data_IF_947515082066
#
_entry.id   IF_947515082066
#
_cell.length_a   1.000
_cell.length_b   1.000
_cell.length_c   1.000
_cell.angle_alpha   90.00
_cell.angle_beta   90.00
_cell.angle_gamma   90.00
#
_symmetry.space_group_name_H-M   'P 1'
#
loop_
_entity.id
_entity.type
_entity.pdbx_description
1 polymer ?
#
# COMPACT_ATOMS: atom_id res chain seq x y z
N UNK A 1 14.49 -6.70 -20.32
CA UNK A 1 13.12 -5.92 -19.63
C UNK A 1 12.62 -6.45 -18.34
N UNK A 2 12.15 -5.47 -17.48
CA UNK A 2 11.44 -5.92 -16.41
C UNK A 2 10.18 -6.34 -16.16
N UNK A 3 9.88 -7.37 -15.83
CA UNK A 3 8.37 -7.56 -15.81
C UNK A 3 7.58 -7.37 -14.43
N UNK A 4 6.05 -6.59 -14.94
CA UNK A 4 5.42 -6.23 -14.09
C UNK A 4 5.34 -7.36 -12.89
N UNK A 5 5.66 -6.59 -11.60
CA UNK A 5 5.10 -7.13 -10.36
C UNK A 5 3.80 -6.77 -9.51
N UNK A 6 3.52 -7.85 -9.72
CA UNK A 6 2.18 -7.89 -8.22
C UNK A 6 2.18 -7.31 -6.61
N UNK A 7 2.75 -5.96 -6.52
CA UNK A 7 3.30 -6.19 -5.17
C UNK A 7 2.07 -6.66 -4.38
N UNK A 8 0.99 -6.42 -4.28
CA UNK A 8 0.04 -6.29 -3.37
C UNK A 8 -1.20 -6.96 -4.78
N UNK A 9 -1.79 -8.08 -4.52
CA UNK A 9 -2.52 -8.57 -4.95
C UNK A 9 -4.07 -8.52 -4.11
N UNK A 10 -4.61 -7.49 -4.24
CA UNK A 10 -6.34 -7.76 -3.81
C UNK A 10 -6.34 -8.31 -2.43
N UNK A 11 -5.63 -7.52 -1.46
CA UNK A 11 -5.36 -7.72 0.05
C UNK A 11 -6.27 -6.71 0.95
N UNK A 12 -6.64 -6.94 2.21
CA UNK A 12 -6.87 -6.13 2.81
C UNK A 12 -6.75 -6.39 4.18
N UNK A 13 -7.11 -5.25 4.78
CA UNK A 13 -6.08 -5.80 6.54
C UNK A 13 -7.38 -6.38 6.62
N UNK A 14 -6.73 -7.17 7.99
CA UNK A 14 -7.24 -8.00 8.68
C UNK A 14 -7.42 -7.87 10.05
N UNK A 15 -7.20 -6.35 10.64
CA UNK A 15 -8.17 -5.86 11.90
C UNK A 15 -7.80 -4.05 11.89
N UNK A 16 -8.96 -3.98 12.06
CA UNK A 16 -8.85 -2.02 12.13
C UNK A 16 -7.82 -1.43 12.79
N UNK A 17 -7.40 -0.37 12.34
CA UNK A 17 -6.58 0.24 13.22
C UNK A 17 -5.18 -0.76 13.23
N UNK A 18 -5.00 -1.62 12.64
CA UNK A 18 -3.98 -2.57 12.82
C UNK A 18 -2.60 -2.09 11.68
N UNK A 19 -1.47 -1.45 11.94
CA UNK A 19 -0.47 -1.73 10.66
C UNK A 19 -0.08 -3.19 10.63
N UNK A 20 0.12 -2.78 8.83
CA UNK A 20 0.23 -4.59 8.55
C UNK A 20 1.69 -4.31 7.29
N UNK A 21 2.45 -5.20 7.49
CA UNK A 21 3.40 -5.48 6.22
C UNK A 21 2.65 -5.81 5.18
N UNK A 22 2.51 -4.64 3.71
CA UNK A 22 1.46 -5.84 2.82
C UNK A 22 2.85 -6.10 1.47
N UNK A 23 4.05 -5.66 1.98
CA UNK A 23 5.09 -5.93 1.25
C UNK A 23 6.92 -5.84 1.41
N UNK A 24 7.39 -6.72 1.10
CA UNK A 24 9.18 -6.20 1.85
C UNK A 24 9.66 -6.51 0.17
N UNK A 25 10.92 -5.70 -0.29
CA UNK A 25 11.83 -5.52 -1.27
C UNK A 25 12.47 -6.27 -0.89
N UNK A 26 12.82 -7.20 -1.51
CA UNK A 26 14.18 -8.05 -1.78
C UNK A 26 15.28 -6.84 -0.89
N UNK A 27 16.33 -7.70 -0.65
CA UNK A 27 17.54 -7.14 -0.21
C UNK A 27 18.89 -6.80 -1.67
N UNK A 28 19.08 -5.57 -1.61
CA UNK A 28 19.82 -5.26 -3.14
C UNK A 28 18.78 -5.08 -4.31
N UNK A 29 17.55 -5.36 -4.16
CA UNK A 29 16.36 -4.84 -5.11
C UNK A 29 15.50 -3.70 -4.91
N UNK A 30 15.96 -2.67 -5.50
CA UNK A 30 14.59 -1.65 -5.50
C UNK A 30 13.75 -1.92 -6.19
N UNK A 31 12.55 -1.61 -5.78
CA UNK A 31 11.31 -1.13 -6.85
C UNK A 31 10.19 -0.42 -7.00
N UNK A 32 9.64 -0.31 -7.98
CA UNK A 32 9.09 0.98 -8.00
C UNK A 32 7.52 0.48 -7.96
N UNK A 33 6.81 1.55 -7.37
CA UNK A 33 5.25 1.67 -7.29
C UNK A 33 5.19 2.30 -8.36
N UNK A 34 4.28 1.44 -9.86
CA UNK A 34 4.15 2.20 -10.79
C UNK A 34 2.00 2.43 -10.95
N UNK A 35 0.94 1.65 -10.39
CA UNK A 35 0.10 1.23 -10.05
C UNK A 35 -0.72 1.54 -8.28
N UNK A 36 -1.60 1.46 -7.65
CA UNK A 36 -2.13 1.45 -6.48
C UNK A 36 -3.17 1.59 -6.63
N UNK A 37 -4.48 0.93 -5.99
CA UNK A 37 -5.56 0.81 -6.08
C UNK A 37 -5.84 0.47 -4.67
N UNK A 38 -7.10 1.14 -4.35
CA UNK A 38 -7.58 0.74 -2.66
C UNK A 38 -9.49 0.95 -3.24
N UNK A 39 -9.82 0.12 -3.11
CA UNK A 39 -11.15 -0.44 -3.33
C UNK A 39 -12.10 -0.81 -2.05
N UNK A 40 -12.82 0.05 -1.63
CA UNK A 40 -14.01 -0.12 -0.48
C UNK A 40 -15.01 -1.17 -1.07
N UNK A 41 -15.10 -2.29 -0.78
CA UNK A 41 -16.55 -3.31 -1.27
C UNK A 41 -17.13 -2.86 0.27
N UNK A 42 -17.26 -2.19 1.08
CA UNK A 42 -18.50 -2.17 2.31
C UNK A 42 -19.64 -0.69 1.67
N UNK A 43 -20.63 -0.99 2.51
CA UNK A 43 -21.29 0.52 2.11
C UNK A 43 -21.03 1.63 3.32
N UNK A 44 -19.87 1.77 3.68
CA UNK A 44 -19.51 2.77 4.39
C UNK A 44 -18.37 3.14 4.29
N UNK A 45 -17.85 4.28 4.54
CA UNK A 45 -16.79 5.17 4.35
C UNK A 45 -15.46 4.36 5.21
N UNK A 46 -14.24 4.66 4.99
CA UNK A 46 -13.28 3.70 5.38
C UNK A 46 -11.81 4.94 5.15
N UNK A 47 -11.24 4.60 5.75
CA UNK A 47 -9.74 5.21 5.68
C UNK A 47 -9.02 4.46 5.54
N UNK A 48 -7.62 4.60 5.08
CA UNK A 48 -6.59 4.59 4.99
C UNK A 48 -5.05 4.92 4.93
N UNK A 49 -3.97 4.63 5.27
CA UNK A 49 -2.41 5.02 5.48
C UNK A 49 -1.56 4.36 4.85
N UNK A 50 -1.39 4.78 3.86
CA UNK A 50 0.07 3.73 3.08
C UNK A 50 1.76 4.78 3.29
N UNK A 51 2.22 3.76 3.45
CA UNK A 51 3.43 4.52 3.48
C UNK A 51 4.72 3.63 3.61
N UNK A 52 6.21 3.78 3.40
CA UNK A 52 6.55 2.99 2.57
C UNK A 52 7.84 3.30 4.13
N UNK A 53 8.48 2.17 4.98
CA UNK A 53 9.56 2.34 5.97
C UNK A 53 10.78 1.59 5.63
N UNK A 54 12.02 2.33 5.61
CA UNK A 54 13.15 1.88 4.88
C UNK A 54 13.76 1.19 6.29
N UNK A 55 14.91 0.53 5.78
CA UNK A 55 15.82 -0.41 6.94
C UNK A 55 15.94 0.07 8.19
N UNK A 56 16.62 1.80 7.87
CA UNK A 56 16.53 2.36 8.69
C UNK A 56 15.79 3.00 9.51
N UNK A 57 14.71 2.70 9.33
CA UNK A 57 13.27 2.78 9.87
C UNK A 57 12.45 5.05 9.67
N UNK A 58 13.23 5.34 8.46
CA UNK A 58 12.61 6.38 7.89
C UNK A 58 11.09 6.29 7.01
N UNK A 59 10.23 6.89 7.34
CA UNK A 59 9.18 7.21 6.49
C UNK A 59 8.85 7.58 5.22
N UNK A 60 8.34 7.40 4.07
CA UNK A 60 7.69 8.09 3.09
C UNK A 60 6.78 7.89 2.86
N UNK A 61 5.60 8.81 2.81
CA UNK A 61 5.95 9.79 3.18
C UNK A 61 6.82 10.28 4.92
N UNK A 62 7.05 10.79 5.00
CA UNK A 62 7.49 11.18 6.44
C UNK A 62 6.73 11.28 7.45
N UNK A 63 5.51 11.72 7.09
CA UNK A 63 4.08 11.87 8.03
C UNK A 63 2.93 11.48 7.13
N UNK A 64 2.84 10.23 7.17
CA UNK A 64 1.63 9.48 6.40
C UNK A 64 0.61 10.12 6.93
N UNK A 65 -0.24 10.42 5.42
CA UNK A 65 -1.71 11.26 5.70
C UNK A 65 -2.84 9.76 5.08
N UNK A 66 -4.14 10.07 6.20
CA UNK A 66 -5.09 9.18 5.64
C UNK A 66 -5.80 9.79 4.27
N UNK A 67 -6.63 9.05 3.72
CA UNK A 67 -7.04 8.87 2.69
C UNK A 67 -8.34 8.14 2.68
N UNK A 68 -9.48 9.27 2.51
CA UNK A 68 -10.95 8.27 2.82
C UNK A 68 -11.77 7.70 1.73
N UNK A 69 -12.15 6.34 1.67
CA UNK A 69 -12.44 6.20 0.81
C UNK A 69 -13.95 5.42 0.55
N UNK A 70 -14.37 6.09 -0.23
CA UNK A 70 -16.52 6.18 -0.17
C UNK A 70 -16.51 4.66 -0.56
N UNK A 71 -17.77 4.50 0.46
CA UNK A 71 -18.24 2.88 0.38
C UNK A 71 -18.95 2.53 -0.78
N UNK A 72 -18.56 1.38 -1.53
CA UNK A 72 -18.82 0.55 -2.62
C UNK A 72 -18.15 1.24 -3.95
N UNK A 73 -18.09 2.05 -4.45
CA UNK A 73 -17.94 2.71 -6.13
C UNK A 73 -16.20 3.53 -5.75
N UNK A 74 -15.83 3.40 -4.67
CA UNK A 74 -14.49 4.63 -5.13
C UNK A 74 -13.67 4.03 -4.80
N UNK A 75 -12.30 4.22 -5.55
CA UNK A 75 -10.87 3.97 -5.69
C UNK A 75 -10.60 5.36 -5.01
N UNK A 76 -9.42 4.70 -4.11
CA UNK A 76 -8.53 5.60 -3.64
C UNK A 76 -6.98 5.36 -4.33
N UNK A 77 -6.56 6.38 -4.27
CA UNK A 77 -5.00 6.34 -5.15
C UNK A 77 -4.19 6.64 -4.11
N UNK A 78 -3.48 5.70 -4.19
CA UNK A 78 -2.30 5.68 -2.69
C UNK A 78 -0.78 5.72 -3.40
N UNK A 79 0.02 5.55 -3.22
CA UNK A 79 1.16 5.64 -3.69
C UNK A 79 2.09 5.48 -4.66
N UNK A 80 2.41 6.01 -5.89
CA UNK A 80 2.41 6.01 -6.97
C UNK A 80 3.68 7.27 -7.22
N UNK A 81 4.31 6.00 -8.44
CA UNK A 81 5.99 6.46 -8.52
C UNK A 81 6.99 6.50 -7.19
N UNK A 82 6.64 5.85 -6.39
CA UNK A 82 7.76 5.61 -5.48
C UNK A 82 8.44 4.67 -5.28
N UNK A 83 9.79 4.43 -4.35
CA UNK A 83 10.45 3.41 -4.81
C UNK A 83 10.37 2.91 -3.48
N UNK A 84 10.80 1.55 -3.52
CA UNK A 84 10.86 0.75 -2.16
C UNK A 84 12.06 0.22 -2.22
N UNK A 85 12.87 0.77 -1.48
CA UNK A 85 14.44 0.19 -1.25
C UNK A 85 14.44 -1.12 -1.15
N UNK A 86 15.78 -1.38 -1.42
CA UNK A 86 15.98 -2.61 -1.01
C UNK A 86 16.24 -3.53 0.44
N UNK A 87 15.43 -4.29 0.82
CA UNK A 87 14.95 -4.26 2.53
C UNK A 87 13.96 -3.54 2.84
N UNK A 88 13.55 -2.68 2.65
CA UNK A 88 12.25 -1.71 2.94
C UNK A 88 11.17 -2.35 2.47
N UNK A 89 10.02 -2.07 3.98
CA UNK A 89 8.35 -2.51 3.63
C UNK A 89 7.61 -1.20 3.15
N UNK A 90 6.71 -1.66 2.43
CA UNK A 90 5.29 -1.40 2.33
C UNK A 90 4.15 -1.42 3.45
N UNK A 91 3.79 -0.83 4.26
CA UNK A 91 2.96 -0.52 5.56
C UNK A 91 1.84 -0.40 5.00
N UNK A 92 0.68 -0.86 5.44
CA UNK A 92 -0.47 0.31 4.83
C UNK A 92 -1.43 -0.36 6.88
N UNK A 93 -2.31 0.44 7.18
CA UNK A 93 -3.35 0.75 8.00
C UNK A 93 -4.98 1.27 7.52
N UNK A 94 -5.78 0.40 7.88
CA UNK A 94 -7.15 0.64 7.71
C UNK A 94 -7.67 0.80 8.37
N UNK A 95 -8.98 1.78 8.80
CA UNK A 95 -10.17 2.11 10.05
C UNK A 95 -11.04 0.98 9.86
N UNK A 96 -10.71 -0.28 9.22
CA UNK A 96 -11.84 -1.20 9.18
C UNK A 96 -11.23 -2.84 8.55
N UNK A 97 -11.51 -3.58 8.87
CA UNK A 97 -10.89 -4.99 8.74
C UNK A 97 -12.04 -6.06 7.03
N UNK A 98 -11.03 -6.09 6.47
CA UNK A 98 -12.09 -6.90 4.74
C UNK A 98 -12.70 -5.85 4.31
N UNK A 99 -12.65 -4.46 4.03
CA UNK A 99 -13.41 -3.72 3.79
C UNK A 99 -12.76 -3.07 2.58
N UNK A 100 -11.00 -2.32 2.56
CA UNK A 100 -10.73 -1.89 1.68
C UNK A 100 -9.62 -3.18 0.74
N UNK A 101 -9.86 -2.94 -0.36
CA UNK A 101 -8.59 -4.14 -0.87
C UNK A 101 -7.96 -3.24 -1.71
N UNK A 102 -6.75 -3.34 -1.59
CA UNK A 102 -5.63 -2.85 -2.16
C UNK A 102 -5.08 -3.69 -3.38
N UNK A 103 -4.45 -3.41 -4.37
CA UNK A 103 -3.91 -3.70 -5.78
C UNK A 103 -2.58 -3.00 -5.88
N UNK A 104 -1.52 -3.23 -5.60
CA UNK A 104 -0.38 -2.48 -6.03
C UNK A 104 0.23 -3.63 -7.10
N UNK A 105 0.85 -2.63 -8.04
CA UNK A 105 1.94 -3.32 -8.93
C UNK A 105 2.81 -2.11 -9.37
N UNK A 106 4.28 -2.46 -9.70
CA UNK A 106 5.52 -2.26 -10.07
C UNK A 106 6.37 -2.89 -10.73
N UNK A 107 7.83 -2.74 -10.58
CA UNK A 107 8.35 -3.44 -11.40
C UNK A 107 9.96 -3.10 -10.80
N UNK A 108 10.67 -4.19 -10.27
CA UNK A 108 12.64 -4.07 -10.09
C UNK A 108 12.82 -3.29 -10.82
N UNK A 109 13.84 -2.36 -10.27
CA UNK A 109 14.57 -1.48 -10.76
C UNK A 109 16.19 -1.97 -11.26
#
# INVERSE_FOLDING_TARGET
>A
MMATLQIVDNKSNTAPDLVQVFYSAPQGQDVIIESFTASNTSSANASYSAYIQTQAGDLQPQIPFKIVVWGENDLGIGIVNQVIPGNATLKIESSAASSIYFTVTGREL
#
